data_IF_336581188729
#
_entry.id   IF_336581188729
#
_cell.length_a   1.000
_cell.length_b   1.000
_cell.length_c   1.000
_cell.angle_alpha   90.00
_cell.angle_beta   90.00
_cell.angle_gamma   90.00
#
_symmetry.space_group_name_H-M   'P 1'
#
loop_
_entity.id
_entity.type
_entity.pdbx_description
1 polymer ?
#
# COMPACT_ATOMS: atom_id res chain seq x y z
N UNK A 1 -12.36 13.13 4.25
CA UNK A 1 -11.36 11.92 3.76
C UNK A 1 -10.56 12.99 3.12
N UNK A 2 -9.34 12.78 3.30
CA UNK A 2 -8.38 13.84 2.67
C UNK A 2 -7.35 12.42 2.18
N UNK A 3 -7.01 12.91 1.18
CA UNK A 3 -6.03 12.18 0.39
C UNK A 3 -4.46 12.27 -0.01
N UNK A 4 -3.80 11.65 -0.27
CA UNK A 4 -2.27 12.37 -0.27
C UNK A 4 -2.17 13.68 0.06
N UNK A 5 -2.02 13.46 1.35
CA UNK A 5 -1.23 14.27 2.55
C UNK A 5 0.27 14.59 2.08
N UNK A 6 0.88 13.80 1.58
CA UNK A 6 2.26 14.16 1.13
C UNK A 6 2.63 14.53 -0.37
N UNK A 7 1.41 15.11 -1.12
CA UNK A 7 1.67 15.56 -1.96
C UNK A 7 1.60 17.18 -2.13
N UNK A 8 1.16 17.41 -0.78
CA UNK A 8 1.23 19.29 -0.33
C UNK A 8 2.79 19.49 -0.10
N UNK A 9 3.28 20.34 -0.97
CA UNK A 9 4.74 21.32 -0.89
C UNK A 9 4.49 21.87 0.74
N UNK A 10 5.71 21.94 1.38
CA UNK A 10 5.52 22.89 2.35
C UNK A 10 6.02 22.05 3.92
N UNK A 11 5.88 22.75 5.07
CA UNK A 11 6.11 21.61 5.94
C UNK A 11 4.95 20.53 6.71
N UNK A 12 5.19 19.36 6.31
CA UNK A 12 4.31 18.43 6.67
C UNK A 12 3.76 18.77 8.04
N UNK A 13 4.92 19.20 9.03
CA UNK A 13 4.48 19.37 10.57
C UNK A 13 3.18 20.06 10.75
N UNK A 14 3.20 21.22 10.07
CA UNK A 14 2.02 21.84 10.49
C UNK A 14 0.76 21.59 9.98
N UNK A 15 0.72 20.48 8.86
CA UNK A 15 -0.16 19.74 8.19
C UNK A 15 -0.87 19.02 9.40
N UNK A 16 0.07 17.93 10.34
CA UNK A 16 -0.47 17.81 10.92
C UNK A 16 -0.97 17.89 12.17
N UNK A 17 -0.35 19.12 12.57
CA UNK A 17 -0.83 20.34 13.46
C UNK A 17 -2.01 20.33 13.56
N UNK A 18 -2.49 21.20 12.04
CA UNK A 18 -3.86 21.18 11.71
C UNK A 18 -4.77 20.45 11.84
N UNK A 19 -4.28 19.09 11.09
CA UNK A 19 -5.31 17.69 11.10
C UNK A 19 -5.73 17.60 13.10
N UNK A 20 -4.61 17.82 13.53
CA UNK A 20 -4.84 17.50 15.22
C UNK A 20 -5.50 18.51 15.88
N UNK A 21 -6.09 19.73 15.23
CA UNK A 21 -6.86 20.68 15.91
C UNK A 21 -8.69 20.15 15.53
N UNK A 22 -8.93 19.24 14.68
CA UNK A 22 -10.13 18.95 15.05
C UNK A 22 -10.58 17.96 15.43
N UNK A 23 -11.40 18.01 16.94
CA UNK A 23 -12.10 17.06 17.85
C UNK A 23 -13.14 17.02 17.84
N UNK A 24 -14.44 17.67 16.62
CA UNK A 24 -15.68 16.97 16.91
C UNK A 24 -16.23 16.01 14.95
N UNK A 25 -14.84 15.85 14.48
CA UNK A 25 -15.25 14.72 13.51
C UNK A 25 -13.94 13.91 13.47
N UNK A 26 -14.28 12.88 13.25
CA UNK A 26 -13.50 11.27 12.93
C UNK A 26 -12.13 12.07 11.07
N UNK A 27 -11.48 11.93 11.15
CA UNK A 27 -10.53 12.61 9.99
C UNK A 27 -10.13 10.70 9.38
N UNK A 28 -10.28 10.93 8.48
CA UNK A 28 -9.45 8.86 7.51
C UNK A 28 -8.71 10.15 6.75
N UNK A 29 -7.01 10.09 6.73
CA UNK A 29 -6.39 10.30 5.73
C UNK A 29 -5.70 9.87 5.42
N UNK A 30 -4.88 9.52 4.40
CA UNK A 30 -4.16 8.91 3.42
C UNK A 30 -3.08 9.67 2.98
N UNK A 31 -1.99 9.53 3.03
CA UNK A 31 -0.56 9.38 2.35
C UNK A 31 0.24 8.24 2.20
N UNK A 32 1.95 8.38 1.47
CA UNK A 32 2.58 7.90 1.26
C UNK A 32 3.33 7.44 2.56
N UNK A 33 4.12 6.69 3.08
CA UNK A 33 5.17 6.46 4.24
C UNK A 33 6.11 7.85 4.25
N UNK A 34 5.94 8.39 5.15
CA UNK A 34 6.78 9.86 5.32
C UNK A 34 7.44 9.57 6.63
N UNK A 35 8.43 9.94 7.34
CA UNK A 35 8.81 9.84 8.81
C UNK A 35 7.74 11.27 9.42
N UNK A 36 7.64 12.38 8.94
CA UNK A 36 7.01 12.97 9.85
C UNK A 36 5.16 12.18 10.30
N UNK A 37 5.02 12.14 9.26
CA UNK A 37 3.58 11.03 9.40
C UNK A 37 3.39 10.01 10.57
N UNK A 38 4.65 9.07 10.18
CA UNK A 38 4.92 7.99 10.96
C UNK A 38 5.09 8.26 12.27
N UNK A 39 5.66 8.95 12.62
CA UNK A 39 6.08 9.62 13.95
C UNK A 39 5.02 10.75 14.66
N UNK A 40 4.19 11.25 14.01
CA UNK A 40 3.18 12.16 14.32
C UNK A 40 2.02 10.95 14.96
N UNK A 41 1.69 9.89 13.87
CA UNK A 41 0.91 8.56 14.20
C UNK A 41 0.82 7.78 15.34
N UNK A 42 2.28 7.11 15.12
CA UNK A 42 2.70 6.36 15.89
C UNK A 42 2.31 6.79 17.65
N UNK A 43 1.75 7.93 18.17
CA UNK A 43 1.96 8.20 18.84
C UNK A 43 0.43 7.57 19.68
N UNK A 44 -0.29 7.40 18.52
CA UNK A 44 -1.77 6.76 19.20
C UNK A 44 -1.52 5.29 18.18
N UNK A 45 -1.84 4.42 18.96
CA UNK A 45 -1.82 2.75 18.62
C UNK A 45 -3.11 2.54 18.06
N UNK A 46 -3.15 1.90 17.04
CA UNK A 46 -4.06 1.60 16.49
C UNK A 46 -5.14 1.98 15.15
N UNK A 47 -4.52 3.37 15.15
CA UNK A 47 -4.64 4.28 14.01
C UNK A 47 -4.15 4.53 12.96
N UNK A 48 -3.11 3.87 12.58
CA UNK A 48 -2.03 3.91 11.30
C UNK A 48 -2.75 2.29 10.54
N UNK A 49 -3.03 2.47 9.53
CA UNK A 49 -2.92 1.36 8.42
C UNK A 49 -1.84 1.49 7.60
N UNK A 50 -0.61 0.20 7.22
CA UNK A 50 0.00 -0.06 6.34
C UNK A 50 -0.45 -0.83 5.31
N UNK A 51 -1.09 -0.20 4.54
CA UNK A 51 -1.65 -0.97 3.26
C UNK A 51 -0.98 -2.22 2.58
N UNK A 52 0.57 -1.71 2.47
CA UNK A 52 1.36 -2.33 1.78
C UNK A 52 1.37 -4.23 2.79
N UNK A 53 2.07 -3.76 3.98
CA UNK A 53 1.95 -5.13 4.87
C UNK A 53 0.58 -6.14 4.72
N UNK A 54 -0.88 -5.42 4.01
CA UNK A 54 -1.99 -6.41 4.38
C UNK A 54 -2.39 -6.84 2.82
N UNK A 55 -1.50 -6.73 1.81
CA UNK A 55 -2.33 -6.80 0.32
C UNK A 55 -1.40 -7.83 0.10
N UNK A 56 -0.25 -8.63 0.33
CA UNK A 56 0.77 -9.41 -0.10
C UNK A 56 -0.33 -10.77 -0.50
N UNK A 57 -1.07 -11.59 0.24
CA UNK A 57 -1.84 -12.12 0.19
C UNK A 57 -2.58 -12.25 -1.51
N UNK A 58 -3.64 -11.09 -0.97
CA UNK A 58 -4.32 -10.25 -2.18
C UNK A 58 -4.06 -10.74 -3.58
N UNK A 59 -2.87 -10.04 -3.38
CA UNK A 59 -1.81 -10.03 -5.10
C UNK A 59 -1.37 -11.25 -5.33
N UNK A 60 -0.71 -12.29 -4.27
CA UNK A 60 -0.40 -13.44 -4.74
C UNK A 60 -1.87 -14.20 -5.71
N UNK A 61 -3.00 -13.90 -5.01
CA UNK A 61 -4.10 -14.26 -6.01
C UNK A 61 -4.32 -13.68 -6.84
N UNK A 62 -4.28 -12.78 -6.95
CA UNK A 62 -4.61 -12.03 -7.73
C UNK A 62 -3.82 -12.20 -8.81
N UNK A 63 -2.18 -12.27 -8.91
CA UNK A 63 -1.25 -12.90 -10.20
C UNK A 63 -1.51 -14.10 -10.64
N UNK A 64 -1.90 -15.05 -9.71
CA UNK A 64 -2.33 -16.63 -9.73
C UNK A 64 -3.63 -16.52 -10.80
N UNK A 65 -4.69 -15.96 -10.44
CA UNK A 65 -6.03 -15.85 -11.19
C UNK A 65 -5.43 -15.05 -12.73
N UNK A 66 -4.81 -14.27 -12.33
CA UNK A 66 -4.06 -14.18 -14.59
C UNK A 66 -3.48 -15.24 -15.18
N UNK A 67 -2.65 -15.73 -14.43
CA UNK A 67 -2.02 -16.97 -14.93
C UNK A 67 -2.77 -18.14 -15.73
N UNK A 68 -4.06 -17.89 -14.92
CA UNK A 68 -5.15 -19.03 -15.54
C UNK A 68 -5.35 -18.89 -16.87
N UNK A 69 -4.75 -19.84 -18.02
CA UNK A 69 -4.75 -19.05 -19.39
C UNK A 69 -3.68 -19.03 -19.95
N UNK A 70 -2.91 -18.88 -19.31
CA UNK A 70 -1.45 -18.89 -19.95
C UNK A 70 -0.97 -19.94 -20.23
N UNK A 71 -0.85 -20.08 -21.62
CA UNK A 71 -0.21 -21.18 -22.28
C UNK A 71 1.18 -21.44 -22.16
N UNK A 72 1.92 -20.68 -22.54
CA UNK A 72 3.50 -19.82 -22.35
C UNK A 72 4.13 -20.61 -20.85
N UNK A 73 3.22 -20.46 -19.50
CA UNK A 73 4.06 -21.05 -18.36
C UNK A 73 4.29 -22.12 -18.11
N UNK A 74 5.56 -22.67 -18.14
CA UNK A 74 5.75 -24.23 -18.21
C UNK A 74 5.08 -25.23 -16.23
N UNK A 75 5.59 -25.87 -16.17
CA UNK A 75 5.34 -26.74 -14.92
C UNK A 75 4.51 -25.64 -13.99
N UNK A 76 4.00 -26.19 -12.83
CA UNK A 76 2.84 -25.31 -11.86
C UNK A 76 3.71 -25.06 -11.47
N UNK A 77 5.19 -25.28 -10.89
CA UNK A 77 6.10 -24.89 -9.95
C UNK A 77 6.59 -23.62 -10.75
N UNK A 78 6.59 -23.57 -11.99
CA UNK A 78 7.28 -22.47 -12.66
C UNK A 78 5.98 -21.45 -12.21
N UNK A 79 5.18 -21.06 -13.02
CA UNK A 79 4.11 -20.03 -11.86
C UNK A 79 4.15 -19.79 -10.85
N UNK A 80 4.25 -20.85 -9.71
CA UNK A 80 4.14 -20.03 -8.35
C UNK A 80 5.30 -19.39 -8.12
N UNK A 81 6.33 -19.84 -8.55
CA UNK A 81 7.65 -19.06 -8.50
C UNK A 81 7.78 -17.61 -9.14
N UNK A 82 7.38 -17.64 -10.59
CA UNK A 82 6.81 -16.22 -11.34
C UNK A 82 5.92 -15.45 -10.37
N UNK A 83 4.66 -15.95 -9.49
CA UNK A 83 3.98 -15.28 -9.42
C UNK A 83 4.58 -14.96 -7.74
N UNK A 84 5.13 -15.48 -7.13
CA UNK A 84 5.92 -14.81 -5.80
C UNK A 84 6.91 -13.67 -6.40
N UNK A 85 7.42 -14.18 -7.12
CA UNK A 85 8.71 -13.07 -7.84
C UNK A 85 7.86 -11.89 -8.43
N UNK A 86 6.94 -11.93 -8.69
CA UNK A 86 5.86 -10.29 -8.77
C UNK A 86 5.68 -10.18 -7.41
N UNK A 87 4.38 -10.73 -6.81
CA UNK A 87 4.50 -10.52 -5.33
C UNK A 87 5.42 -9.40 -5.03
N UNK A 88 6.96 -10.33 -4.56
CA UNK A 88 8.00 -9.08 -3.78
C UNK A 88 8.06 -8.44 -5.17
N UNK A 89 8.39 -7.90 -5.71
CA UNK A 89 8.41 -6.88 -6.45
C UNK A 89 7.18 -6.16 -6.70
N UNK A 90 6.33 -5.94 -6.44
CA UNK A 90 5.03 -5.56 -6.24
C UNK A 90 5.37 -4.44 -5.17
N UNK A 91 6.09 -5.27 -3.96
CA UNK A 91 6.02 -4.32 -2.27
C UNK A 91 5.01 -4.09 -1.86
N UNK A 92 3.68 -4.69 -1.71
CA UNK A 92 2.43 -4.51 -1.48
C UNK A 92 1.23 -3.39 -2.29
N UNK A 93 1.64 -2.98 -3.97
CA UNK A 93 1.16 -2.01 -4.44
C UNK A 93 0.80 -2.82 -5.71
N UNK A 94 -0.50 -3.16 -5.78
CA UNK A 94 -0.99 -3.58 -6.78
C UNK A 94 -0.94 -3.25 -7.91
N UNK A 95 -0.54 -1.76 -8.24
CA UNK A 95 -0.40 -0.91 -9.59
C UNK A 95 0.84 -1.63 -9.91
N UNK A 96 1.79 -2.08 -9.18
CA UNK A 96 3.12 -2.77 -9.73
C UNK A 96 2.75 -4.48 -10.77
N UNK A 97 1.80 -4.59 -10.07
CA UNK A 97 1.56 -6.39 -10.83
C UNK A 97 1.02 -6.02 -11.89
N UNK A 98 0.32 -4.86 -12.50
CA UNK A 98 -0.68 -4.71 -12.96
C UNK A 98 0.42 -4.34 -14.85
N UNK A 99 1.65 -3.59 -13.96
CA UNK A 99 3.10 -3.12 -15.44
C UNK A 99 3.50 -4.78 -15.63
N UNK A 100 3.94 -5.62 -14.94
CA UNK A 100 4.65 -6.75 -14.92
C UNK A 100 4.06 -8.05 -15.78
N UNK A 101 2.57 -7.55 -15.70
CA UNK A 101 1.80 -8.99 -16.23
C UNK A 101 1.07 -8.59 -17.66
#
# INVERSE_FOLDING_TARGET
MIDGLDELDGDHSELVELLTTFTNCKLLVSSRPLNVFEIAFELVPGRQLRLQNHTRNDIRKFVRDQFVGWTLVGRNSERDRLADSIVEASQGVFLWTSLVI
#
